data_IF_569437199127
#
_entry.id   IF_569437199127
#
_cell.length_a   1.000
_cell.length_b   1.000
_cell.length_c   1.000
_cell.angle_alpha   90.00
_cell.angle_beta   90.00
_cell.angle_gamma   90.00
#
_symmetry.space_group_name_H-M   'P 1'
#
loop_
_entity.id
_entity.type
_entity.pdbx_description
1 polymer ?
#
# COMPACT_ATOMS: atom_id res chain seq x y z
N UNK A 1 -73.51 -31.97 -14.94
CA UNK A 1 -72.22 -32.94 -15.32
C UNK A 1 -70.74 -31.41 -14.85
N UNK A 2 -69.96 -31.38 -13.83
CA UNK A 2 -69.23 -30.27 -13.36
C UNK A 2 -68.23 -30.82 -14.39
N UNK A 3 -67.39 -29.74 -14.97
CA UNK A 3 -66.57 -29.71 -15.55
C UNK A 3 -65.40 -28.90 -14.64
N UNK A 4 -64.34 -29.34 -13.89
CA UNK A 4 -63.35 -28.69 -12.95
C UNK A 4 -62.13 -28.69 -13.91
N UNK A 5 -62.33 -27.24 -14.23
CA UNK A 5 -60.87 -26.98 -15.63
C UNK A 5 -59.81 -26.19 -13.71
N UNK A 6 -59.05 -26.93 -13.95
CA UNK A 6 -57.61 -27.18 -12.56
C UNK A 6 -56.30 -26.07 -13.53
N UNK A 7 -56.48 -24.69 -12.59
CA UNK A 7 -55.92 -24.09 -13.51
C UNK A 7 -54.46 -23.67 -12.70
N UNK A 8 -53.29 -24.57 -13.06
CA UNK A 8 -51.63 -24.87 -12.57
C UNK A 8 -51.16 -23.43 -12.91
N UNK A 9 -50.82 -22.90 -11.70
CA UNK A 9 -50.19 -21.57 -11.04
C UNK A 9 -48.61 -21.60 -11.65
N UNK A 10 -48.36 -21.82 -12.45
CA UNK A 10 -47.19 -21.51 -12.67
C UNK A 10 -46.58 -20.35 -11.83
N UNK A 11 -45.38 -21.01 -10.70
CA UNK A 11 -44.91 -19.70 -9.61
C UNK A 11 -43.49 -19.57 -10.57
N UNK A 12 -43.49 -18.43 -11.24
CA UNK A 12 -41.91 -18.38 -12.06
C UNK A 12 -41.37 -17.33 -10.66
N UNK A 13 -40.05 -18.29 -10.10
CA UNK A 13 -39.13 -17.69 -9.15
C UNK A 13 -38.36 -16.57 -9.91
N UNK A 14 -38.46 -15.69 -10.21
CA UNK A 14 -37.36 -14.74 -10.65
C UNK A 14 -35.93 -14.99 -9.54
N UNK A 15 -35.05 -15.66 -10.11
CA UNK A 15 -34.22 -14.82 -9.07
C UNK A 15 -33.19 -13.96 -9.55
N UNK A 16 -33.77 -12.71 -9.13
CA UNK A 16 -33.12 -11.44 -8.70
C UNK A 16 -31.56 -11.80 -8.64
N UNK A 17 -30.66 -11.69 -9.81
CA UNK A 17 -29.05 -11.61 -9.75
C UNK A 17 -29.07 -10.37 -9.38
N UNK A 18 -28.95 -10.35 -8.26
CA UNK A 18 -28.23 -8.53 -7.50
C UNK A 18 -26.89 -8.92 -8.25
N UNK A 19 -26.06 -7.98 -9.13
CA UNK A 19 -25.17 -7.79 -9.30
C UNK A 19 -24.61 -7.35 -7.93
N UNK A 20 -23.41 -8.50 -7.88
CA UNK A 20 -22.17 -7.95 -6.83
C UNK A 20 -21.29 -6.89 -7.12
N UNK A 21 -21.63 -5.77 -6.76
CA UNK A 21 -20.63 -4.71 -6.93
C UNK A 21 -18.80 -4.85 -6.58
N UNK A 22 -18.61 -5.46 -7.54
CA UNK A 22 -16.91 -5.73 -7.38
C UNK A 22 -16.74 -4.53 -6.81
N UNK A 23 -15.63 -4.97 -5.23
CA UNK A 23 -14.99 -3.53 -4.77
C UNK A 23 -14.31 -3.40 -5.78
N UNK A 24 -14.45 -2.23 -6.00
CA UNK A 24 -13.34 -1.61 -6.90
C UNK A 24 -12.13 -2.39 -6.35
N UNK A 25 -11.02 -2.92 -7.28
CA UNK A 25 -9.37 -3.05 -6.68
C UNK A 25 -8.91 -1.61 -6.98
N UNK A 26 -8.17 -1.05 -5.62
CA UNK A 26 -7.42 0.43 -6.01
C UNK A 26 -6.19 -0.07 -6.64
N UNK A 27 -6.04 0.77 -7.89
CA UNK A 27 -4.47 0.48 -8.50
C UNK A 27 -3.44 0.70 -7.47
N UNK A 28 -2.24 -0.23 -8.12
CA UNK A 28 -1.03 0.31 -7.46
C UNK A 28 -0.25 1.53 -7.14
N UNK A 29 -0.85 2.64 -7.61
CA UNK A 29 -0.38 4.21 -7.56
C UNK A 29 -1.29 4.84 -6.34
N UNK A 30 -2.82 4.35 -6.53
CA UNK A 30 -3.69 4.11 -5.05
C UNK A 30 -3.22 3.90 -3.83
N UNK A 31 -2.50 2.23 -4.03
CA UNK A 31 -2.22 1.21 -3.06
C UNK A 31 -0.83 2.27 -2.10
N UNK A 32 -0.06 2.74 -3.36
CA UNK A 32 0.99 3.58 -2.61
C UNK A 32 0.64 4.75 -1.77
N UNK A 33 0.38 5.39 -2.63
CA UNK A 33 -0.06 7.07 -1.63
C UNK A 33 -1.44 6.59 -0.63
N UNK A 34 -1.71 6.01 -0.45
CA UNK A 34 -2.53 5.82 0.89
C UNK A 34 -1.06 5.12 1.93
N UNK A 35 -0.21 4.48 1.29
CA UNK A 35 0.43 4.19 2.17
C UNK A 35 1.94 5.39 2.75
N UNK A 36 1.87 6.15 2.12
CA UNK A 36 2.85 7.16 2.23
C UNK A 36 1.51 7.97 3.39
N UNK A 37 0.21 8.05 2.82
CA UNK A 37 -0.75 8.73 3.60
C UNK A 37 -0.79 8.60 5.49
N UNK A 38 -0.74 7.19 5.38
CA UNK A 38 -0.94 6.40 6.79
C UNK A 38 0.28 6.65 7.65
N UNK A 39 1.23 6.30 6.57
CA UNK A 39 2.69 7.08 7.34
C UNK A 39 2.99 8.05 7.52
N UNK A 40 2.32 9.05 6.73
CA UNK A 40 2.35 10.32 7.19
C UNK A 40 1.63 11.08 8.66
N UNK A 41 0.68 10.23 8.71
CA UNK A 41 -0.51 10.44 9.43
C UNK A 41 -0.17 9.44 10.80
N UNK A 42 0.95 8.35 11.14
CA UNK A 42 1.01 7.82 12.44
C UNK A 42 0.25 6.47 12.28
N UNK A 43 -0.71 6.38 11.18
CA UNK A 43 -1.49 5.36 11.62
C UNK A 43 -0.75 4.18 10.93
N UNK A 44 -0.22 2.88 11.72
CA UNK A 44 0.64 2.06 10.92
C UNK A 44 0.24 0.76 10.91
N UNK A 45 -1.77 0.82 11.52
CA UNK A 45 -2.43 -0.38 11.43
C UNK A 45 -2.72 -0.03 9.88
N UNK A 46 -3.54 0.96 9.54
CA UNK A 46 -3.75 1.46 7.91
C UNK A 46 -2.93 1.08 6.91
N UNK A 47 -1.32 1.51 7.20
CA UNK A 47 -0.13 1.25 6.32
C UNK A 47 -0.21 -0.41 6.10
N UNK A 48 0.04 -1.00 6.98
CA UNK A 48 0.28 -2.45 7.39
C UNK A 48 -0.41 -3.59 6.61
N UNK A 49 -1.86 -3.25 6.63
CA UNK A 49 -2.94 -4.08 5.82
C UNK A 49 -2.44 -4.09 4.73
N UNK A 50 -2.02 -2.65 3.61
CA UNK A 50 -1.02 -2.77 2.63
C UNK A 50 -0.26 -3.91 2.08
N UNK A 51 0.16 -4.90 3.12
CA UNK A 51 1.38 -5.15 2.56
C UNK A 51 0.97 -6.75 2.56
N UNK A 52 1.73 -7.21 1.91
CA UNK A 52 1.29 -8.73 1.79
C UNK A 52 2.22 -9.50 2.81
N UNK A 53 1.97 -10.67 3.57
CA UNK A 53 2.29 -11.12 4.52
C UNK A 53 4.14 -11.57 4.37
N UNK A 54 4.54 -12.01 3.13
CA UNK A 54 5.42 -11.70 2.61
C UNK A 54 6.30 -10.67 2.52
N UNK A 55 5.62 -9.45 2.65
CA UNK A 55 6.64 -8.23 2.34
C UNK A 55 7.44 -8.05 2.35
N UNK A 56 8.87 -7.10 1.82
CA UNK A 56 10.28 -7.27 1.66
C UNK A 56 10.08 -5.86 1.35
N UNK A 57 11.00 -4.80 2.18
CA UNK A 57 11.44 -3.48 2.85
C UNK A 57 12.82 -3.48 2.24
N UNK A 58 13.57 -2.55 1.48
CA UNK A 58 14.73 -2.75 1.67
C UNK A 58 14.92 -0.97 1.17
N UNK A 59 15.50 -0.26 2.12
CA UNK A 59 15.87 0.66 2.32
C UNK A 59 17.11 1.56 3.24
N UNK A 60 17.16 2.47 3.72
CA UNK A 60 18.13 3.13 4.77
C UNK A 60 17.63 2.50 6.17
N UNK A 61 16.94 2.37 6.28
CA UNK A 61 15.78 1.48 7.85
C UNK A 61 16.33 0.49 7.98
N UNK A 62 16.18 -0.52 6.48
CA UNK A 62 15.92 -1.64 6.29
C UNK A 62 17.11 -2.31 5.70
N UNK A 63 18.44 -2.52 6.49
CA UNK A 63 19.72 -3.04 5.81
C UNK A 63 20.57 -4.18 6.77
N UNK A 64 20.70 -5.26 7.16
CA UNK A 64 20.15 -5.88 5.92
C UNK A 64 18.56 -5.94 5.39
N UNK A 65 17.71 -6.33 4.21
CA UNK A 65 16.36 -6.20 4.34
C UNK A 65 15.47 -6.62 5.27
N UNK A 66 14.69 -5.59 5.53
CA UNK A 66 13.43 -6.13 6.29
C UNK A 66 12.49 -7.62 5.74
N UNK A 67 13.08 -8.86 6.25
CA UNK A 67 11.67 -9.69 5.73
C UNK A 67 10.20 -10.52 6.30
N UNK A 68 9.33 -10.49 5.46
CA UNK A 68 8.29 -10.67 6.30
C UNK A 68 7.39 -9.16 6.74
N UNK A 69 6.17 -9.34 7.11
CA UNK A 69 5.25 -7.78 7.76
C UNK A 69 5.71 -7.75 8.98
N UNK A 70 6.02 -8.46 10.09
CA UNK A 70 6.77 -8.34 10.91
C UNK A 70 7.52 -7.22 10.99
N UNK A 71 8.54 -8.12 10.40
CA UNK A 71 9.76 -6.57 10.20
C UNK A 71 9.79 -5.69 9.79
N UNK A 72 9.05 -5.55 8.39
CA UNK A 72 8.11 -4.39 7.79
C UNK A 72 7.67 -3.46 8.47
N UNK A 73 6.76 -4.17 9.53
CA UNK A 73 6.26 -3.13 10.80
C UNK A 73 6.71 -2.71 11.39
N UNK A 74 7.65 -3.47 12.00
CA UNK A 74 9.09 -3.00 12.86
C UNK A 74 9.69 -1.49 12.34
N UNK A 75 10.12 -1.49 11.41
CA UNK A 75 11.04 -0.84 10.63
C UNK A 75 9.87 0.49 10.21
N UNK A 76 8.64 0.04 10.00
CA UNK A 76 7.95 1.20 9.64
C UNK A 76 7.51 2.60 11.07
N UNK A 77 7.17 1.42 12.28
CA UNK A 77 6.66 1.86 13.63
C UNK A 77 8.08 2.37 13.98
N UNK A 78 9.78 2.33 13.77
CA UNK A 78 10.63 3.25 13.72
C UNK A 78 10.73 4.78 12.79
N UNK A 79 9.91 4.86 11.65
CA UNK A 79 9.91 5.69 11.07
C UNK A 79 8.79 7.08 11.54
N UNK A 80 7.22 6.05 11.73
CA UNK A 80 6.43 6.93 12.43
C UNK A 80 6.73 7.78 13.71
N UNK A 81 7.78 7.18 14.71
CA UNK A 81 8.54 6.87 16.09
C UNK A 81 9.11 8.57 15.42
N UNK A 82 10.34 8.36 14.74
CA UNK A 82 11.09 9.38 14.43
C UNK A 82 10.01 10.21 13.84
N UNK A 83 8.93 10.80 13.50
CA UNK A 83 8.37 11.79 12.77
C UNK A 83 9.04 11.93 11.20
N UNK A 84 9.02 11.22 10.20
CA UNK A 84 9.05 10.83 9.37
C UNK A 84 8.20 11.17 8.50
N UNK A 85 8.25 12.07 7.72
CA UNK A 85 7.03 12.43 6.62
C UNK A 85 7.92 12.26 5.46
N UNK A 86 7.02 11.94 4.45
CA UNK A 86 7.37 12.29 2.84
C UNK A 86 5.97 12.96 2.38
N UNK A 87 6.55 14.05 1.10
CA UNK A 87 5.57 14.62 0.04
C UNK A 87 5.85 14.49 -1.13
N UNK A 88 5.17 13.45 -1.63
CA UNK A 88 5.42 13.07 -3.14
C UNK A 88 5.80 14.23 -4.25
N UNK A 89 6.55 13.96 -5.05
CA UNK A 89 6.56 15.18 -5.65
C UNK A 89 6.26 14.39 -7.13
N UNK A 90 6.56 13.25 -7.55
CA UNK A 90 6.23 12.46 -8.83
C UNK A 90 6.17 11.04 -8.34
N UNK A 91 4.90 10.51 -8.98
CA UNK A 91 4.61 9.33 -9.06
C UNK A 91 4.16 8.49 -10.54
N UNK A 92 4.44 7.52 -10.97
CA UNK A 92 4.11 6.58 -12.15
C UNK A 92 3.98 5.29 -11.75
N UNK A 93 2.78 4.65 -12.03
CA UNK A 93 2.42 3.45 -12.64
C UNK A 93 2.56 2.71 -13.68
N UNK A 94 3.40 1.42 -13.92
CA UNK A 94 3.63 0.58 -15.51
C UNK A 94 3.17 -0.63 -14.14
N UNK A 95 2.25 -1.52 -15.28
CA UNK A 95 1.74 -2.97 -14.37
C UNK A 95 1.40 -3.00 -12.87
N UNK A 96 2.21 -3.62 -12.86
CA UNK A 96 2.02 -3.94 -11.16
C UNK A 96 3.26 -3.36 -10.39
N UNK A 97 4.01 -2.31 -10.91
CA UNK A 97 4.86 -1.48 -10.06
C UNK A 97 5.18 -0.31 -10.37
N UNK A 98 5.21 0.87 -9.34
CA UNK A 98 4.86 2.17 -9.17
C UNK A 98 7.20 2.33 -9.04
N UNK A 99 6.81 3.63 -9.51
CA UNK A 99 7.76 4.23 -8.92
C UNK A 99 7.58 5.94 -9.20
N UNK A 100 7.83 6.73 -7.64
CA UNK A 100 8.13 7.70 -7.41
C UNK A 100 8.76 8.92 -6.67
N UNK A 101 9.08 9.49 -6.62
CA UNK A 101 10.10 10.72 -6.28
C UNK A 101 9.24 11.73 -4.66
N UNK A 102 10.28 11.60 -3.80
CA UNK A 102 9.85 12.10 -2.89
C UNK A 102 10.82 13.08 -2.42
N UNK A 103 9.94 14.53 -1.39
CA UNK A 103 10.98 15.28 -0.52
C UNK A 103 10.80 14.69 1.00
N UNK A 104 11.56 13.95 1.30
CA UNK A 104 11.86 13.28 2.91
C UNK A 104 12.04 14.05 3.81
N UNK A 105 12.05 14.08 4.93
CA UNK A 105 12.12 14.78 6.14
C UNK A 105 12.34 13.49 7.64
N UNK A 106 12.71 13.78 8.43
CA UNK A 106 12.41 13.09 9.82
C UNK A 106 13.51 13.76 11.10
N UNK A 107 12.92 13.75 12.41
CA UNK A 107 13.68 13.63 13.24
C UNK A 107 15.59 13.64 13.15
N UNK A 108 15.96 12.03 12.52
CA UNK A 108 16.96 11.92 12.47
C UNK A 108 17.70 12.56 11.49
N UNK A 109 17.00 13.17 10.45
CA UNK A 109 17.72 14.02 9.69
C UNK A 109 17.86 15.29 10.26
N UNK A 110 17.04 15.86 10.86
CA UNK A 110 16.98 17.68 11.03
C UNK A 110 18.32 17.32 12.50
N UNK A 111 18.63 16.31 13.00
CA UNK A 111 19.64 16.13 14.02
C UNK A 111 20.79 16.09 13.31
N UNK A 112 21.26 15.86 12.32
CA UNK A 112 22.44 16.04 10.69
C UNK A 112 22.57 17.21 10.24
N UNK A 113 21.25 18.03 10.66
CA UNK A 113 21.36 19.68 10.21
C UNK A 113 20.41 19.41 9.03
N UNK A 114 19.84 18.50 8.37
CA UNK A 114 19.33 17.81 7.33
C UNK A 114 18.26 18.26 7.20
N UNK A 115 17.38 19.46 7.17
CA UNK A 115 16.01 19.80 6.92
C UNK A 115 15.18 18.76 5.77
N UNK A 116 15.42 18.44 4.76
CA UNK A 116 14.67 17.71 3.75
C UNK A 116 15.93 17.64 2.50
N UNK A 117 15.13 16.22 2.25
CA UNK A 117 16.20 15.48 1.18
C UNK A 117 15.09 14.35 0.27
N UNK A 118 15.68 14.72 -1.38
CA UNK A 118 14.75 13.85 -2.21
C UNK A 118 15.69 12.10 -2.61
N UNK A 119 14.40 11.73 -2.10
CA UNK A 119 14.05 9.83 -2.02
C UNK A 119 13.58 9.43 -3.40
N UNK A 120 13.77 8.43 -4.31
CA UNK A 120 13.33 7.81 -5.13
C UNK A 120 12.41 6.59 -4.34
N UNK A 121 11.20 6.09 -4.70
CA UNK A 121 10.76 4.97 -4.36
C UNK A 121 10.74 3.20 -5.13
N UNK A 122 10.60 2.70 -5.73
CA UNK A 122 9.83 1.63 -6.02
C UNK A 122 9.17 0.63 -5.08
N UNK A 123 8.06 0.29 -5.61
CA UNK A 123 7.15 -0.30 -5.15
C UNK A 123 6.74 -1.58 -6.15
N UNK A 124 6.59 -2.93 -5.42
CA UNK A 124 5.94 -3.87 -6.12
C UNK A 124 4.41 -4.43 -5.39
N UNK A 125 3.64 -4.20 -6.22
CA UNK A 125 2.44 -4.88 -5.79
C UNK A 125 1.88 -5.97 -6.28
N UNK A 126 0.96 -6.80 -5.65
CA UNK A 126 0.88 -8.26 -6.06
C UNK A 126 -0.21 -8.37 -5.04
N UNK A 127 -1.23 -9.23 -5.82
CA UNK A 127 -2.68 -9.36 -5.52
C UNK A 127 -3.33 -8.20 -4.60
N UNK A 128 -3.08 -7.07 -5.04
CA UNK A 128 -3.75 -5.77 -4.65
C UNK A 128 -3.03 -5.39 -3.45
N UNK A 129 -1.56 -6.05 -3.06
CA UNK A 129 -0.82 -5.69 -2.19
C UNK A 129 0.55 -5.02 -2.23
N UNK A 130 1.52 -4.23 -1.27
CA UNK A 130 2.75 -4.35 -1.61
C UNK A 130 3.35 -5.24 -0.68
N UNK A 131 4.16 -5.77 -2.48
CA UNK A 131 4.45 -7.27 -1.34
C UNK A 131 6.63 -6.80 -1.51
N UNK A 132 6.77 -5.63 -1.88
CA UNK A 132 7.88 -4.81 -1.93
C UNK A 132 8.17 -3.40 -2.01
N UNK A 133 8.95 -3.28 -0.96
CA UNK A 133 9.14 -1.66 -0.75
C UNK A 133 10.74 -1.21 -1.02
N UNK A 134 10.94 -0.47 -1.62
CA UNK A 134 12.73 -0.18 -2.10
C UNK A 134 12.46 1.20 -2.53
N UNK A 135 14.00 1.73 -1.79
CA UNK A 135 14.75 3.42 -1.80
C UNK A 135 15.77 2.82 -2.26
N UNK A 136 16.76 3.91 -2.96
CA UNK A 136 18.15 3.60 -2.81
C UNK A 136 18.71 3.60 -1.59
N UNK A 137 19.55 3.77 -1.35
CA UNK A 137 20.57 3.86 -0.50
C UNK A 137 21.07 5.42 -0.67
N UNK A 138 21.66 6.21 0.60
CA UNK A 138 22.16 7.24 0.20
C UNK A 138 23.60 6.70 -0.51
N UNK A 139 24.19 7.62 -1.63
CA UNK A 139 25.63 7.00 -1.54
C UNK A 139 26.04 6.86 -0.51
N UNK A 140 27.13 6.15 -0.18
CA UNK A 140 28.05 6.12 0.42
C UNK A 140 29.61 7.24 0.75
N UNK A 141 29.49 8.10 1.50
CA UNK A 141 30.01 9.10 1.58
C UNK A 141 31.92 8.42 1.42
N UNK A 142 32.11 8.81 0.49
CA UNK A 142 33.87 8.65 0.12
C UNK A 142 34.38 8.66 1.33
N UNK A 143 35.02 8.04 1.88
CA UNK A 143 35.95 8.11 2.87
C UNK A 143 36.98 9.22 2.93
#
# INVERSE_FOLDING_TARGET
MCQRVVAALFLVAAFALCPVAGLAQMDPVGIFRQAIDARNMGDLATMIALFTQDAVREDGSCQPPCVGLDAVRRSFQKNIDEHFQAKLTSVKGAGDTVTATAEISSDTFRAQGIEKRMTSYTIQVRDGKIARWSSPLPPKKPD
#
